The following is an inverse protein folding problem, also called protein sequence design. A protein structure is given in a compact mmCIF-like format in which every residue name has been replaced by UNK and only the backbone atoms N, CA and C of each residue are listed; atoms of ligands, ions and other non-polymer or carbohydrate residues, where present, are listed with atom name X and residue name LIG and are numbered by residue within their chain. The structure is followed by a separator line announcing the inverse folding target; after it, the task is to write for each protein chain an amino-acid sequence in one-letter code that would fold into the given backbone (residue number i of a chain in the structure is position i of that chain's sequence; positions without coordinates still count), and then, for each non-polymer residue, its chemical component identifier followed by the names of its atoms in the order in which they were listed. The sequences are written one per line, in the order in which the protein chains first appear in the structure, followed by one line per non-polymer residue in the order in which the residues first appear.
data_IF_814673683860
#
_entry.id   IF_814673683860
#
_cell.length_a   1.000
_cell.length_b   1.000
_cell.length_c   1.000
_cell.angle_alpha   90.00
_cell.angle_beta   90.00
_cell.angle_gamma   90.00
#
_symmetry.space_group_name_H-M   'P 1'
#
loop_
_entity.id
_entity.type
_entity.pdbx_description
1 polymer ?
#
# COMPACT_ATOMS: atom_id res chain seq x y z
N UNK A 1 -2.18 -29.23 -40.46
CA UNK A 1 -2.63 -29.49 -39.14
C UNK A 1 -1.77 -28.67 -38.40
N UNK A 2 -3.11 -27.64 -37.21
CA UNK A 2 -1.99 -26.65 -36.01
C UNK A 2 -2.06 -27.38 -34.81
N UNK A 3 -0.58 -27.38 -34.81
CA UNK A 3 -0.42 -28.20 -33.43
C UNK A 3 -0.53 -26.63 -31.68
N UNK A 4 -1.79 -27.11 -31.29
CA UNK A 4 -1.80 -26.53 -30.61
C UNK A 4 -0.46 -26.44 -29.08
N UNK A 5 0.60 -25.62 -29.20
CA UNK A 5 1.20 -25.47 -28.06
C UNK A 5 0.61 -25.39 -26.65
N UNK A 6 0.71 -26.10 -25.82
CA UNK A 6 0.31 -26.70 -24.54
C UNK A 6 1.39 -25.69 -23.75
N UNK A 7 0.58 -24.10 -23.54
CA UNK A 7 1.34 -23.49 -22.37
C UNK A 7 1.63 -24.25 -21.39
N UNK A 8 2.95 -24.65 -21.23
CA UNK A 8 3.15 -25.19 -19.65
C UNK A 8 3.59 -24.06 -18.73
N UNK A 9 2.58 -23.89 -17.88
CA UNK A 9 3.20 -23.09 -16.36
C UNK A 9 4.47 -23.21 -16.12
N UNK A 10 5.56 -22.18 -15.87
CA UNK A 10 6.55 -22.27 -15.31
C UNK A 10 6.55 -22.60 -14.17
N UNK A 11 7.49 -23.95 -13.94
CA UNK A 11 7.96 -24.21 -12.88
C UNK A 11 8.09 -23.46 -11.43
N UNK A 12 7.05 -23.65 -10.74
CA UNK A 12 7.65 -22.55 -9.24
C UNK A 12 9.35 -22.33 -9.02
N UNK A 13 9.45 -20.93 -8.92
CA UNK A 13 11.39 -21.00 -8.40
C UNK A 13 11.65 -22.05 -7.22
N UNK A 14 12.69 -22.97 -7.03
CA UNK A 14 13.81 -23.66 -6.38
C UNK A 14 14.02 -22.67 -5.44
N UNK A 15 14.79 -21.30 -6.46
CA UNK A 15 15.57 -20.61 -5.13
C UNK A 15 15.25 -19.21 -5.93
N UNK A 16 15.44 -18.24 -4.74
CA UNK A 16 14.97 -16.51 -4.65
C UNK A 16 16.18 -15.91 -4.39
N UNK A 17 16.47 -14.89 -4.45
CA UNK A 17 17.73 -13.85 -3.80
C UNK A 17 17.09 -12.49 -3.39
N UNK A 18 17.40 -12.64 -1.37
CA UNK A 18 17.13 -11.57 -0.64
C UNK A 18 18.33 -10.68 -0.68
N UNK A 19 18.25 -8.96 -1.26
CA UNK A 19 18.83 -8.19 -1.10
C UNK A 19 18.42 -7.51 0.21
N UNK A 20 19.41 -6.64 0.89
CA UNK A 20 19.80 -6.03 1.92
C UNK A 20 20.61 -5.01 2.12
N UNK A 21 21.16 -3.71 1.97
CA UNK A 21 22.44 -2.90 1.57
C UNK A 21 23.22 -3.08 0.53
N UNK A 22 22.90 -3.39 -0.46
CA UNK A 22 23.15 -3.95 -1.19
C UNK A 22 24.23 -5.44 -1.15
N UNK A 23 24.10 -6.03 -0.25
CA UNK A 23 24.75 -7.37 0.17
C UNK A 23 22.92 -7.95 -0.52
N UNK A 24 23.20 -9.61 -1.08
CA UNK A 24 22.38 -10.24 -1.55
C UNK A 24 22.83 -12.09 -1.56
N UNK A 25 21.65 -12.41 -0.69
CA UNK A 25 21.77 -13.61 -0.15
C UNK A 25 20.58 -15.17 -0.72
N UNK A 26 21.22 -16.19 -1.50
CA UNK A 26 20.08 -17.29 -2.01
C UNK A 26 19.51 -17.69 -1.05
N UNK A 27 18.17 -17.31 -1.02
CA UNK A 27 17.75 -18.34 0.36
C UNK A 27 16.33 -19.25 -0.91
N UNK A 28 16.01 -20.47 0.16
CA UNK A 28 14.35 -21.23 -1.00
C UNK A 28 13.09 -20.26 -0.32
N UNK A 29 12.57 -20.45 -1.65
CA UNK A 29 11.37 -19.39 -1.51
C UNK A 29 10.65 -19.95 -0.17
N UNK A 30 9.83 -18.24 0.42
CA UNK A 30 9.05 -19.11 1.75
C UNK A 30 7.52 -19.14 1.49
N UNK A 31 6.98 -20.36 2.31
CA UNK A 31 5.90 -20.83 1.99
C UNK A 31 4.89 -19.52 2.51
N UNK A 32 5.34 -18.71 3.32
CA UNK A 32 4.73 -17.48 4.46
C UNK A 32 5.34 -16.51 4.39
N UNK A 33 4.95 -15.47 4.74
CA UNK A 33 5.44 -14.14 4.91
C UNK A 33 6.18 -13.57 6.23
N UNK A 34 5.85 -14.79 7.08
CA UNK A 34 6.37 -14.83 8.30
C UNK A 34 7.51 -15.75 8.64
N UNK A 35 7.57 -16.90 7.56
CA UNK A 35 8.57 -18.10 7.33
C UNK A 35 10.11 -16.70 6.47
N UNK A 36 9.87 -16.05 5.33
CA UNK A 36 10.70 -15.14 4.91
C UNK A 36 10.87 -14.35 5.72
N UNK A 37 10.61 -13.91 6.84
CA UNK A 37 11.22 -12.43 7.97
C UNK A 37 12.27 -13.36 8.81
N UNK A 38 11.87 -14.94 8.91
CA UNK A 38 12.63 -16.01 9.59
C UNK A 38 14.19 -15.97 8.40
N UNK A 39 13.79 -16.31 7.46
CA UNK A 39 14.63 -16.27 6.45
C UNK A 39 15.64 -15.18 5.99
N UNK A 40 15.64 -14.03 6.05
CA UNK A 40 15.75 -12.77 5.88
C UNK A 40 16.64 -12.80 7.22
N UNK A 41 15.91 -12.31 8.34
CA UNK A 41 16.85 -12.98 9.94
C UNK A 41 17.90 -13.12 9.88
N UNK A 42 17.84 -14.73 9.44
CA UNK A 42 18.88 -15.48 9.38
C UNK A 42 19.90 -15.71 8.10
N UNK A 43 19.46 -14.75 7.12
CA UNK A 43 20.49 -14.53 6.04
C UNK A 43 21.08 -13.11 6.31
N UNK A 44 20.73 -12.15 7.31
CA UNK A 44 21.18 -11.12 7.36
C UNK A 44 21.38 -10.23 9.10
N UNK A 45 22.25 -11.88 9.59
CA UNK A 45 22.19 -11.38 11.03
C UNK A 45 22.94 -10.35 11.81
N UNK A 46 24.04 -9.94 10.97
CA UNK A 46 24.55 -8.63 11.37
C UNK A 46 23.42 -7.48 11.72
N UNK A 47 22.60 -7.77 10.53
CA UNK A 47 21.80 -5.84 10.30
C UNK A 47 20.23 -5.92 10.69
N UNK A 48 19.81 -7.35 11.08
CA UNK A 48 18.17 -7.64 11.32
C UNK A 48 18.48 -8.30 12.54
N UNK A 49 19.52 -8.58 13.43
CA UNK A 49 19.50 -8.74 14.48
C UNK A 49 18.87 -7.98 15.54
N UNK A 50 17.55 -8.06 16.51
CA UNK A 50 17.13 -7.47 17.54
C UNK A 50 16.25 -6.51 16.84
N UNK A 51 16.45 -6.36 15.25
CA UNK A 51 15.03 -5.91 14.77
C UNK A 51 13.48 -6.36 15.28
N UNK A 52 12.14 -5.63 15.07
CA UNK A 52 11.34 -6.46 15.18
C UNK A 52 10.53 -6.41 14.09
N UNK A 53 10.08 -7.81 14.21
CA UNK A 53 9.78 -8.66 12.87
C UNK A 53 8.56 -7.63 12.31
N UNK A 54 7.98 -6.78 12.86
CA UNK A 54 6.69 -6.06 11.96
C UNK A 54 7.18 -5.15 10.90
N UNK A 55 8.41 -4.39 11.66
CA UNK A 55 9.64 -3.53 11.17
C UNK A 55 10.14 -3.70 9.64
N UNK A 56 9.90 -5.44 9.43
CA UNK A 56 10.43 -6.15 8.13
C UNK A 56 9.65 -6.15 6.75
N UNK A 57 10.10 -5.31 5.88
CA UNK A 57 8.96 -5.29 4.93
C UNK A 57 9.92 -5.83 3.68
N UNK A 58 8.93 -6.58 2.57
CA UNK A 58 9.12 -6.80 1.27
C UNK A 58 9.42 -5.75 0.15
N UNK A 59 10.06 -5.82 -1.05
CA UNK A 59 9.46 -5.65 -2.17
C UNK A 59 10.27 -6.60 -3.58
N UNK A 60 9.24 -6.05 -4.50
CA UNK A 60 10.15 -6.23 -5.77
C UNK A 60 10.71 -4.99 -6.70
N UNK A 61 11.14 -5.26 -7.89
CA UNK A 61 11.70 -4.14 -8.52
C UNK A 61 10.88 -4.23 -10.05
N UNK A 62 9.92 -3.74 -10.37
CA UNK A 62 9.23 -3.96 -11.87
C UNK A 62 8.95 -2.95 -12.64
N UNK A 63 9.12 -3.11 -13.80
CA UNK A 63 9.27 -2.17 -15.25
C UNK A 63 7.96 -2.03 -15.63
N UNK A 64 7.98 -0.68 -15.07
CA UNK A 64 6.80 -0.49 -15.51
C UNK A 64 6.48 1.08 -16.57
N UNK A 65 6.48 1.41 -17.73
CA UNK A 65 6.22 2.19 -18.43
C UNK A 65 8.05 2.28 -18.49
N UNK A 66 8.81 1.58 -18.27
CA UNK A 66 10.34 2.09 -18.94
C UNK A 66 11.04 2.52 -17.26
N UNK A 67 10.28 2.45 -16.34
CA UNK A 67 11.17 2.68 -15.36
C UNK A 67 11.28 1.96 -14.11
N UNK A 68 11.74 1.59 -13.53
CA UNK A 68 11.55 0.69 -12.69
C UNK A 68 11.38 1.42 -11.33
N UNK A 69 10.32 0.57 -10.50
CA UNK A 69 8.87 0.89 -9.36
C UNK A 69 9.48 -0.52 -8.64
N UNK A 70 10.08 0.33 -7.19
CA UNK A 70 9.89 -1.01 -6.08
C UNK A 70 8.62 -0.92 -5.66
N UNK A 71 7.66 -2.50 -5.58
CA UNK A 71 6.19 -2.21 -5.44
C UNK A 71 6.45 -3.56 -4.09
N UNK A 72 6.23 -2.94 -3.07
CA UNK A 72 5.54 -4.02 -1.71
C UNK A 72 4.40 -5.09 -1.75
N UNK A 73 5.69 -6.32 -1.47
CA UNK A 73 4.63 -7.41 -1.19
C UNK A 73 3.84 -7.52 0.10
N UNK A 74 2.93 -7.67 0.43
CA UNK A 74 2.01 -7.94 1.62
C UNK A 74 1.95 -9.00 2.16
N UNK A 75 1.54 -9.28 3.04
CA UNK A 75 1.40 -10.69 4.10
C UNK A 75 0.72 -11.64 3.38
N UNK A 76 -0.47 -10.67 2.73
CA UNK A 76 -1.66 -11.88 1.86
C UNK A 76 -1.54 -12.04 0.74
N UNK A 77 -0.18 -11.41 0.33
CA UNK A 77 -0.42 -11.92 -1.62
C UNK A 77 1.10 -12.46 -1.52
N UNK A 78 1.90 -12.93 -0.80
CA UNK A 78 2.86 -13.40 -0.62
C UNK A 78 2.86 -15.02 -1.21
N UNK A 79 1.76 -15.72 -0.65
CA UNK A 79 1.83 -16.81 -1.53
C UNK A 79 1.82 -16.85 -3.05
N UNK A 80 0.14 -16.16 -3.59
CA UNK A 80 0.61 -15.62 -4.90
C UNK A 80 1.64 -15.03 -5.46
N UNK A 81 2.15 -14.35 -4.67
CA UNK A 81 3.71 -13.43 -5.97
C UNK A 81 4.91 -14.42 -5.93
N UNK A 82 4.89 -15.17 -4.59
CA UNK A 82 6.03 -16.65 -4.86
C UNK A 82 5.50 -17.62 -5.79
N UNK A 83 4.37 -17.68 -6.08
CA UNK A 83 4.13 -18.56 -7.24
C UNK A 83 4.52 -18.21 -8.93
N UNK A 84 4.77 -16.74 -8.71
CA UNK A 84 4.71 -16.03 -10.26
C UNK A 84 6.46 -15.72 -10.30
N UNK A 85 6.94 -16.04 -9.37
CA UNK A 85 8.63 -15.80 -9.38
C UNK A 85 9.57 -16.54 -10.38
N UNK A 86 10.51 -15.96 -11.16
CA UNK A 86 11.32 -16.91 -11.71
C UNK A 86 12.54 -17.12 -10.62
N UNK A 87 13.00 -18.28 -11.04
CA UNK A 87 14.52 -18.33 -10.39
C UNK A 87 15.02 -17.59 -10.38
N UNK A 88 15.98 -16.90 -9.01
CA UNK A 88 16.97 -16.07 -8.63
C UNK A 88 16.41 -14.59 -8.84
N UNK A 89 15.13 -14.83 -8.76
CA UNK A 89 14.77 -12.99 -8.71
C UNK A 89 15.18 -12.72 -7.49
N UNK A 90 15.14 -11.07 -7.28
CA UNK A 90 15.28 -10.75 -6.26
C UNK A 90 14.54 -9.87 -5.80
N UNK A 91 14.07 -9.87 -4.73
CA UNK A 91 13.96 -9.52 -2.79
C UNK A 91 14.06 -8.59 -2.38
N UNK A 92 13.82 -7.38 -2.39
CA UNK A 92 14.50 -6.35 -1.52
C UNK A 92 13.70 -6.43 -0.02
N UNK A 93 14.65 -6.66 0.81
CA UNK A 93 14.51 -6.82 1.97
C UNK A 93 14.45 -5.06 2.71
N UNK A 94 13.72 -4.64 3.43
CA UNK A 94 13.13 -2.98 3.73
C UNK A 94 13.30 -3.15 5.59
N UNK A 95 14.20 -2.46 6.63
CA UNK A 95 13.98 -2.15 8.08
C UNK A 95 12.62 -0.42 7.72
N UNK A 96 11.76 -1.07 8.07
CA UNK A 96 10.71 0.52 8.26
C UNK A 96 11.29 1.42 9.55
N UNK A 97 10.89 2.26 9.64
CA UNK A 97 11.98 3.41 11.19
C UNK A 97 10.74 2.98 11.87
N UNK A 98 10.99 3.12 13.25
CA UNK A 98 10.50 2.96 14.47
C UNK A 98 9.69 3.71 14.61
N UNK A 99 8.09 3.82 14.88
CA UNK A 99 6.93 5.04 14.88
C UNK A 99 6.90 5.14 16.67
N UNK A 100 8.02 6.45 16.80
CA UNK A 100 8.57 6.69 18.21
C UNK A 100 6.48 8.17 18.29
N UNK A 101 5.47 7.40 18.45
CA UNK A 101 4.31 8.17 18.82
C UNK A 101 5.03 9.16 20.26
N UNK A 102 5.13 10.53 19.99
CA UNK A 102 5.93 11.30 21.09
C UNK A 102 5.18 12.28 21.43
N UNK A 103 3.84 12.21 20.50
CA UNK A 103 3.14 13.71 20.49
C UNK A 103 1.97 13.11 21.57
N UNK A 104 1.01 13.87 22.04
CA UNK A 104 -0.09 13.41 23.20
C UNK A 104 -0.92 13.99 21.67
N UNK A 105 -2.03 13.29 21.91
CA UNK A 105 -3.33 13.16 20.69
C UNK A 105 -3.80 14.44 20.97
N UNK A 106 -4.08 15.10 19.67
CA UNK A 106 -4.68 16.56 19.54
C UNK A 106 -6.00 16.46 20.41
N UNK A 107 -5.77 17.61 21.09
CA UNK A 107 -6.54 18.04 22.06
C UNK A 107 -7.72 18.51 21.25
N UNK A 108 -8.97 17.99 21.26
CA UNK A 108 -10.29 18.73 20.05
C UNK A 108 -11.20 19.45 21.54
N UNK A 109 -10.81 20.61 21.61
CA UNK A 109 -11.73 21.61 22.58
C UNK A 109 -12.68 21.52 22.18
N UNK A 110 -13.67 21.26 22.70
CA UNK A 110 -15.22 21.07 22.80
C UNK A 110 -16.07 22.21 22.29
N UNK A 111 -16.52 22.46 21.34
CA UNK A 111 -16.85 23.98 21.33
C UNK A 111 -18.24 23.48 21.49
N UNK A 112 -18.80 24.12 23.18
CA UNK A 112 -20.04 23.95 23.57
C UNK A 112 -20.44 25.84 22.91
N UNK A 113 -21.28 25.10 22.28
CA UNK A 113 -22.35 26.10 21.64
C UNK A 113 -23.34 26.70 22.85
N UNK A 114 -23.10 27.77 23.15
CA UNK A 114 -24.01 28.00 24.04
C UNK A 114 -24.62 29.30 23.62
N UNK A 115 -25.29 29.34 22.80
CA UNK A 115 -26.20 30.53 22.67
C UNK A 115 -28.02 30.33 22.85
N UNK A 116 -27.62 31.35 24.19
CA UNK A 116 -29.24 31.28 24.61
C UNK A 116 -30.26 31.34 23.92
N UNK A 117 -31.58 30.31 24.19
CA UNK A 117 -32.98 30.33 23.33
C UNK A 117 -33.68 31.21 24.49
N UNK A 118 -33.94 32.55 24.07
CA UNK A 118 -34.84 33.51 24.24
C UNK A 118 -36.05 33.42 23.67
N UNK A 119 -36.73 33.43 23.63
CA UNK A 119 -38.21 33.88 23.17
C UNK A 119 -38.79 35.44 22.95
N UNK A 120 -38.61 35.72 21.90
CA UNK A 120 -39.95 36.51 22.18
C UNK A 120 -40.83 36.45 20.44
N UNK A 121 -41.89 36.70 20.63
CA UNK A 121 -42.88 36.21 19.60
C UNK A 121 -43.19 37.89 19.17
N UNK A 122 -43.45 38.15 18.05
CA UNK A 122 -44.79 38.74 17.44
C UNK A 122 -44.24 39.38 16.17
N UNK A 123 -45.11 39.91 14.84
CA UNK A 123 -45.30 40.47 13.82
C UNK A 123 -44.87 40.43 12.80
N UNK A 124 -44.79 40.23 11.38
CA UNK A 124 -45.10 40.52 10.67
C UNK A 124 -45.03 41.71 10.06
N UNK A 125 -44.33 41.96 8.17
CA UNK A 125 -44.55 42.01 7.76
C UNK A 125 -43.60 42.41 6.59
N UNK A 126 -43.87 41.25 5.09
CA UNK A 126 -43.66 42.22 3.70
C UNK A 126 -42.29 42.60 3.01
N UNK A 127 -41.39 42.12 2.08
CA UNK A 127 -41.41 42.74 0.83
C UNK A 127 -40.08 42.09 0.19
N UNK A 128 -39.97 41.22 -0.89
CA UNK A 128 -38.92 41.39 -1.63
C UNK A 128 -37.84 41.77 -1.94
N UNK A 129 -36.10 41.04 -2.51
CA UNK A 129 -36.58 40.49 -3.76
C UNK A 129 -35.10 39.77 -4.12
N UNK A 130 -35.36 39.05 -4.94
CA UNK A 130 -33.94 38.92 -6.12
C UNK A 130 -33.38 37.37 -5.77
N UNK A 131 -33.69 36.22 -6.24
CA UNK A 131 -33.09 35.39 -7.58
C UNK A 131 -31.93 35.53 -7.66
N UNK A 132 -30.64 34.39 -7.51
CA UNK A 132 -30.04 33.58 -8.40
C UNK A 132 -29.35 32.38 -8.11
N UNK A 133 -30.15 30.81 -8.33
CA UNK A 133 -30.06 30.74 -10.00
C UNK A 133 -28.43 30.01 -10.15
N UNK A 134 -27.94 29.00 -10.35
CA UNK A 134 -28.13 27.69 -11.59
C UNK A 134 -27.19 26.09 -10.30
N UNK A 135 -27.38 25.31 -10.55
CA UNK A 135 -26.48 24.09 -10.40
C UNK A 135 -26.09 23.81 -12.03
N UNK A 136 -25.42 22.54 -12.14
CA UNK A 136 -24.41 22.77 -12.68
C UNK A 136 -24.44 21.80 -13.95
N UNK A 137 -23.24 21.57 -15.09
CA UNK A 137 -23.00 20.63 -16.36
C UNK A 137 -21.59 20.00 -16.20
N UNK A 138 -22.01 18.84 -16.09
CA UNK A 138 -21.15 17.74 -16.45
C UNK A 138 -20.52 17.86 -17.79
N UNK A 139 -19.14 17.54 -17.98
CA UNK A 139 -18.68 17.23 -18.91
C UNK A 139 -18.49 15.63 -19.24
N UNK A 140 -18.54 15.22 -20.00
CA UNK A 140 -18.51 13.96 -20.98
C UNK A 140 -17.86 14.06 -22.31
N UNK A 141 -16.66 14.16 -22.50
CA UNK A 141 -16.41 14.08 -23.93
C UNK A 141 -16.22 12.34 -24.73
N UNK A 142 -16.99 11.83 -25.92
CA UNK A 142 -17.02 10.83 -26.85
C UNK A 142 -16.63 11.17 -27.66
N UNK A 143 -15.72 10.24 -28.04
CA UNK A 143 -15.08 10.06 -29.38
C UNK A 143 -15.32 8.73 -30.41
N UNK A 144 -15.85 8.56 -31.11
CA UNK A 144 -15.72 7.81 -32.23
C UNK A 144 -15.62 8.07 -33.33
N UNK A 145 -14.80 7.79 -34.35
CA UNK A 145 -14.55 7.20 -35.52
C UNK A 145 -12.97 6.33 -35.81
#
# INVERSE_FOLDING_TARGET
MRTSARRQSPAPADVITYRLNNQMMYVPPAESFDQAVTFARSAFEGDLTGIDKNRISFSLNVLANGKQNSVGISRVAWSTIMSHLARYEIIDVHVQPELKVSEPPPSYQSCSSTEDCEKEQHSSSDSSSALHSLVPKRLFQRLSA
#
